data_IF_431006682864
#
_entry.id   IF_431006682864
#
_cell.length_a   1.000
_cell.length_b   1.000
_cell.length_c   1.000
_cell.angle_alpha   90.00
_cell.angle_beta   90.00
_cell.angle_gamma   90.00
#
_symmetry.space_group_name_H-M   'P 1'
#
loop_
_entity.id
_entity.type
_entity.pdbx_description
1 polymer ?
#
# COMPACT_ATOMS: atom_id res chain seq x y z
N UNK A 1 -15.90 13.72 -10.70
CA UNK A 1 -14.51 12.32 -9.42
C UNK A 1 -15.09 12.47 -8.14
N UNK A 2 -15.41 11.44 -7.65
CA UNK A 2 -15.22 11.57 -6.12
C UNK A 2 -14.00 11.69 -5.54
N UNK A 3 -13.93 13.02 -4.17
CA UNK A 3 -12.81 13.20 -4.16
C UNK A 3 -12.75 12.60 -2.68
N UNK A 4 -11.85 11.53 -3.08
CA UNK A 4 -11.61 10.84 -1.27
C UNK A 4 -10.85 11.64 -0.53
N UNK A 5 -11.01 11.35 0.42
CA UNK A 5 -10.42 12.32 1.92
C UNK A 5 -9.02 11.98 2.76
N UNK A 6 -8.35 12.43 2.84
CA UNK A 6 -6.88 12.77 3.50
C UNK A 6 -6.73 11.31 4.36
N UNK A 7 -8.16 11.22 5.62
CA UNK A 7 -7.83 10.49 6.33
C UNK A 7 -7.92 9.04 5.70
N UNK A 8 -9.15 8.89 4.47
CA UNK A 8 -9.71 7.80 3.78
C UNK A 8 -8.36 7.32 3.44
N UNK A 9 -7.92 8.05 2.46
CA UNK A 9 -5.74 7.77 1.45
C UNK A 9 -5.31 6.85 2.56
N UNK A 10 -5.17 7.60 3.61
CA UNK A 10 -4.10 7.07 5.00
C UNK A 10 -4.70 5.38 5.12
N UNK A 11 -5.55 5.12 5.53
CA UNK A 11 -6.26 3.75 5.96
C UNK A 11 -6.25 3.25 4.41
N UNK A 12 -6.37 3.65 3.32
CA UNK A 12 -6.25 2.55 2.24
C UNK A 12 -4.81 2.43 1.61
N UNK A 13 -4.11 2.84 2.34
CA UNK A 13 -2.01 3.08 2.12
C UNK A 13 -2.16 1.88 2.92
N UNK A 14 -2.97 2.08 4.44
CA UNK A 14 -1.86 1.12 5.07
C UNK A 14 -2.86 -0.32 4.76
N UNK A 15 -4.21 -0.15 4.47
CA UNK A 15 -4.37 -1.72 4.19
C UNK A 15 -3.92 -2.31 3.11
N UNK A 16 -3.06 -1.54 2.00
CA UNK A 16 -2.90 -2.07 0.68
C UNK A 16 -1.23 -2.68 1.28
N UNK A 17 -0.52 -1.78 1.83
CA UNK A 17 0.41 -2.26 2.57
C UNK A 17 0.57 -3.37 3.33
N UNK A 18 -0.24 -3.90 4.14
CA UNK A 18 -0.74 -5.23 4.66
C UNK A 18 -0.83 -5.92 4.15
N UNK A 19 -1.67 -5.88 3.02
CA UNK A 19 -2.25 -7.09 1.89
C UNK A 19 -1.37 -7.60 1.17
N UNK A 20 -0.10 -6.30 0.66
CA UNK A 20 1.01 -6.63 0.16
C UNK A 20 1.66 -7.36 0.90
N UNK A 21 1.99 -7.67 2.16
CA UNK A 21 2.69 -8.18 3.26
C UNK A 21 2.52 -9.44 3.24
N UNK A 22 1.56 -9.91 3.43
CA UNK A 22 0.48 -10.98 3.11
C UNK A 22 1.01 -11.64 2.41
N UNK A 23 0.72 -11.04 1.02
CA UNK A 23 0.71 -12.12 -0.09
C UNK A 23 1.95 -12.54 -0.54
N UNK A 24 3.16 -11.63 0.18
CA UNK A 24 4.48 -11.64 0.00
C UNK A 24 5.47 -12.75 0.81
N UNK A 25 4.50 -12.72 2.34
CA UNK A 25 4.37 -13.84 3.21
C UNK A 25 4.20 -15.18 2.65
N UNK A 26 2.67 -15.08 1.97
CA UNK A 26 2.46 -16.37 1.21
C UNK A 26 3.37 -17.41 0.05
N UNK A 27 3.99 -16.10 0.07
CA UNK A 27 5.20 -16.80 -1.31
C UNK A 27 6.63 -17.50 -0.71
N UNK A 28 7.00 -17.00 0.37
CA UNK A 28 7.53 -17.51 0.85
C UNK A 28 7.03 -19.08 1.85
N UNK A 29 6.16 -19.61 1.67
CA UNK A 29 4.91 -20.50 2.32
C UNK A 29 5.67 -21.73 1.52
N UNK A 30 6.33 -22.81 1.90
CA UNK A 30 6.26 -24.16 1.48
C UNK A 30 5.01 -25.20 0.92
N UNK A 31 4.13 -24.21 1.40
CA UNK A 31 2.47 -24.88 1.03
C UNK A 31 1.46 -24.37 0.32
N UNK A 32 1.96 -23.13 -0.11
CA UNK A 32 0.97 -22.61 -1.30
C UNK A 32 1.41 -22.80 -2.55
N UNK A 33 0.51 -23.28 -3.59
CA UNK A 33 0.46 -23.79 -4.85
C UNK A 33 0.57 -23.01 -6.38
N UNK A 34 0.01 -21.95 -5.69
CA UNK A 34 -0.83 -20.53 -6.57
C UNK A 34 0.25 -19.67 -7.23
N UNK A 35 1.55 -19.88 -6.45
CA UNK A 35 2.41 -18.69 -6.92
C UNK A 35 2.49 -17.62 -7.54
N UNK A 36 2.00 -18.04 -8.78
CA UNK A 36 1.83 -17.22 -10.19
C UNK A 36 0.68 -16.45 -9.91
N UNK A 37 -0.51 -16.79 -9.07
CA UNK A 37 -1.62 -16.03 -9.57
C UNK A 37 -1.03 -15.13 -8.63
N UNK A 38 -0.59 -15.33 -6.70
CA UNK A 38 0.30 -14.58 -5.99
C UNK A 38 0.91 -13.49 -6.39
N UNK A 39 2.11 -13.69 -7.39
CA UNK A 39 2.75 -13.03 -7.64
C UNK A 39 1.73 -11.84 -8.74
N UNK A 40 0.88 -12.35 -9.84
CA UNK A 40 0.00 -10.65 -10.62
C UNK A 40 -0.92 -10.25 -9.55
N UNK A 41 -1.45 -10.72 -8.64
CA UNK A 41 -2.05 -9.90 -7.98
C UNK A 41 -1.22 -9.12 -6.88
N UNK A 42 0.04 -9.50 -6.31
CA UNK A 42 1.16 -8.50 -6.08
C UNK A 42 1.19 -7.38 -7.00
N UNK A 43 1.94 -7.86 -8.04
CA UNK A 43 1.91 -6.60 -8.98
C UNK A 43 1.08 -5.67 -9.34
N UNK A 44 -0.56 -5.84 -9.18
CA UNK A 44 -1.90 -5.03 -8.64
C UNK A 44 -1.90 -4.27 -7.90
N UNK A 45 -1.36 -4.86 -6.55
CA UNK A 45 -1.39 -4.22 -5.22
C UNK A 45 0.01 -2.98 -5.04
N UNK A 46 1.15 -3.52 -6.02
CA UNK A 46 2.35 -2.70 -6.34
C UNK A 46 2.01 -1.12 -6.66
N UNK A 47 1.25 -1.45 -7.79
CA UNK A 47 0.53 -0.23 -8.83
C UNK A 47 -0.66 0.14 -7.91
N UNK A 48 -1.47 -0.45 -7.35
CA UNK A 48 -2.37 0.60 -6.21
C UNK A 48 -1.60 1.65 -5.39
N UNK A 49 -0.67 0.51 -4.72
CA UNK A 49 0.16 1.62 -4.02
C UNK A 49 0.62 2.68 -3.89
N UNK A 50 1.44 2.69 -5.56
CA UNK A 50 2.33 3.73 -5.57
C UNK A 50 0.99 4.81 -6.12
N UNK A 51 -0.19 4.72 -7.04
CA UNK A 51 -1.09 5.64 -7.17
C UNK A 51 -1.42 6.12 -5.64
N UNK A 52 -2.01 5.45 -4.90
CA UNK A 52 -2.13 5.81 -3.67
C UNK A 52 -0.57 7.12 -2.84
N UNK A 53 0.15 6.50 -3.01
CA UNK A 53 1.86 7.64 -2.58
C UNK A 53 1.02 8.72 -3.35
N UNK A 54 1.32 9.13 -4.66
CA UNK A 54 0.91 10.10 -5.48
C UNK A 54 0.00 11.18 -5.25
N UNK A 55 -0.88 10.48 -5.06
CA UNK A 55 -2.44 10.98 -4.41
C UNK A 55 -2.36 11.99 -3.00
N UNK A 56 -1.74 11.06 -2.11
CA UNK A 56 -0.98 11.28 -1.18
C UNK A 56 -0.07 12.31 -0.73
N UNK A 57 0.72 12.18 -1.54
CA UNK A 57 1.78 13.38 -1.60
C UNK A 57 1.75 14.69 -2.35
N UNK A 58 0.59 14.60 -3.27
CA UNK A 58 0.13 15.79 -3.65
C UNK A 58 -0.51 16.55 -3.39
N UNK A 59 -1.75 15.61 -1.73
CA UNK A 59 -2.22 16.33 -1.22
C UNK A 59 -1.48 16.86 -0.04
N UNK A 60 -0.64 16.10 0.56
CA UNK A 60 0.19 16.03 1.98
C UNK A 60 0.63 17.56 1.87
N UNK A 61 0.41 18.11 3.10
CA UNK A 61 1.76 20.14 3.02
C UNK A 61 1.98 19.83 4.43
N UNK A 62 3.50 20.17 4.61
CA UNK A 62 4.17 20.25 5.65
C UNK A 62 3.51 20.95 6.14
N UNK A 63 2.90 20.69 7.89
CA UNK A 63 2.51 21.19 9.04
C UNK A 63 0.74 20.61 8.82
N UNK A 64 0.55 19.99 7.94
CA UNK A 64 -0.75 19.33 8.35
C UNK A 64 -0.66 18.03 9.62
N UNK A 65 -1.45 17.97 9.86
CA UNK A 65 -1.81 16.90 10.81
C UNK A 65 -1.74 15.09 10.32
N UNK A 66 -1.51 15.30 9.07
CA UNK A 66 -1.51 13.84 8.79
C UNK A 66 0.33 13.41 8.83
N UNK A 67 0.41 12.09 9.14
CA UNK A 67 2.10 11.48 9.24
C UNK A 67 2.47 11.94 7.65
N UNK A 68 4.25 11.54 7.59
CA UNK A 68 4.58 11.97 6.67
C UNK A 68 4.53 10.54 5.80
N UNK A 69 4.79 10.32 4.77
CA UNK A 69 4.20 8.68 3.49
C UNK A 69 4.84 7.69 4.10
N UNK A 70 6.43 7.81 4.38
CA UNK A 70 7.57 7.26 4.84
C UNK A 70 6.64 6.64 6.14
N UNK A 71 6.22 6.98 7.33
CA UNK A 71 5.54 6.93 8.81
C UNK A 71 4.00 5.55 8.15
N UNK A 72 3.70 5.54 7.02
CA UNK A 72 2.61 4.78 6.47
C UNK A 72 2.58 3.59 6.34
N UNK A 73 3.48 3.50 5.38
CA UNK A 73 4.51 2.12 4.72
C UNK A 73 5.44 1.52 5.96
N UNK A 74 5.65 0.54 5.92
CA UNK A 74 6.49 -0.16 6.42
C UNK A 74 7.74 -0.06 5.92
N UNK A 75 9.14 0.27 7.26
CA UNK A 75 10.17 0.56 6.46
C UNK A 75 10.79 -0.87 5.94
N UNK A 76 11.15 -0.43 4.50
CA UNK A 76 11.61 -1.46 3.36
C UNK A 76 13.48 -0.98 4.37
N UNK A 77 14.15 -1.87 5.52
CA UNK A 77 15.08 -1.72 6.12
C UNK A 77 15.75 -3.38 5.52
#
# INVERSE_FOLDING_TARGET
MVEIQLATLVVSIQAVEKQIEYFEGLLTSETVKDKANIQELLLTFDQASENLKEIYMSRWSEGSNFPKYELLVRDLS
#
